data_IF_037918187981
#
_entry.id   IF_037918187981
#
_cell.length_a   1.000
_cell.length_b   1.000
_cell.length_c   1.000
_cell.angle_alpha   90.00
_cell.angle_beta   90.00
_cell.angle_gamma   90.00
#
_symmetry.space_group_name_H-M   'P 1'
#
loop_
_entity.id
_entity.type
_entity.pdbx_description
1 polymer ?
#
# COMPACT_ATOMS: atom_id res chain seq x y z
N UNK A 1 52.31 25.72 40.28
CA UNK A 1 53.09 24.26 39.68
C UNK A 1 53.10 23.53 40.72
N UNK A 2 52.25 22.15 40.96
CA UNK A 2 52.01 21.27 39.56
C UNK A 2 50.75 20.53 40.03
N UNK A 3 49.63 20.33 39.23
CA UNK A 3 48.75 19.23 39.65
C UNK A 3 48.43 18.37 38.41
N UNK A 4 49.00 16.79 38.22
CA UNK A 4 49.32 16.63 37.44
C UNK A 4 48.55 14.87 38.17
N UNK A 5 47.52 14.99 38.39
CA UNK A 5 46.47 13.71 38.22
C UNK A 5 44.73 14.19 38.74
N UNK A 6 43.94 13.83 37.34
CA UNK A 6 43.22 12.38 37.33
C UNK A 6 42.92 12.03 35.82
N UNK A 7 43.63 11.73 34.97
CA UNK A 7 43.53 11.22 33.55
C UNK A 7 43.12 9.68 33.68
N UNK A 8 44.06 8.65 34.41
CA UNK A 8 43.75 7.30 34.53
C UNK A 8 42.28 6.74 34.68
N UNK A 9 42.20 7.15 35.61
CA UNK A 9 41.03 7.22 36.56
C UNK A 9 39.56 7.09 35.69
N UNK A 10 39.61 7.86 34.90
CA UNK A 10 38.44 8.64 33.85
C UNK A 10 38.48 7.86 32.85
N UNK A 11 39.95 7.33 32.04
CA UNK A 11 39.64 6.21 31.23
C UNK A 11 39.65 4.75 31.07
N UNK A 12 39.85 4.31 33.08
CA UNK A 12 39.42 3.52 33.54
C UNK A 12 37.65 3.05 33.77
N UNK A 13 37.10 4.12 34.23
CA UNK A 13 35.93 4.56 34.38
C UNK A 13 35.03 4.24 32.49
N UNK A 14 35.61 4.63 32.08
CA UNK A 14 34.89 4.72 30.46
C UNK A 14 35.12 3.53 30.38
N UNK A 15 36.16 2.86 30.26
CA UNK A 15 36.24 0.77 29.84
C UNK A 15 35.92 0.27 30.40
N UNK A 16 35.25 0.24 32.00
CA UNK A 16 34.35 -0.40 32.61
C UNK A 16 32.88 -0.03 31.97
N UNK A 17 32.62 1.22 31.83
CA UNK A 17 30.98 1.58 31.46
C UNK A 17 30.79 1.09 30.22
N UNK A 18 32.06 1.22 29.26
CA UNK A 18 31.74 0.20 27.97
C UNK A 18 31.45 -1.17 28.21
N UNK A 19 32.73 -2.28 29.32
CA UNK A 19 31.99 -3.45 29.25
C UNK A 19 30.73 -3.71 29.59
N UNK A 20 30.23 -2.52 30.39
CA UNK A 20 28.53 -3.11 31.25
C UNK A 20 27.92 -2.95 29.87
N UNK A 21 28.06 -1.86 29.26
CA UNK A 21 26.90 -1.63 28.30
C UNK A 21 26.95 -2.81 27.19
N UNK A 22 28.68 -3.17 26.83
CA UNK A 22 28.59 -4.50 26.04
C UNK A 22 27.79 -5.60 26.37
N UNK A 23 27.75 -5.85 27.95
CA UNK A 23 27.54 -7.00 28.09
C UNK A 23 25.96 -7.19 28.25
N UNK A 24 25.57 -6.27 28.72
CA UNK A 24 24.04 -5.92 28.89
C UNK A 24 23.28 -6.00 27.27
N UNK A 25 23.75 -5.26 26.28
CA UNK A 25 23.67 -5.66 25.01
C UNK A 25 23.45 -7.22 24.36
N UNK A 26 24.39 -8.04 24.81
CA UNK A 26 24.61 -9.15 24.31
C UNK A 26 23.74 -10.22 25.31
N UNK A 27 23.47 -9.80 26.79
CA UNK A 27 22.68 -10.62 27.31
C UNK A 27 20.76 -10.10 26.68
N UNK A 28 20.91 -9.26 26.31
CA UNK A 28 19.48 -8.79 25.52
C UNK A 28 19.39 -9.71 24.21
N UNK A 29 20.29 -9.81 23.38
CA UNK A 29 20.37 -10.50 21.92
C UNK A 29 20.11 -12.29 22.74
N UNK A 30 20.88 -12.36 23.78
CA UNK A 30 20.80 -14.10 24.19
C UNK A 30 19.23 -14.15 24.93
N UNK A 31 18.71 -12.82 25.80
CA UNK A 31 17.39 -13.54 26.23
C UNK A 31 16.33 -13.33 24.77
N UNK A 32 16.31 -12.65 23.54
CA UNK A 32 15.37 -12.35 22.60
C UNK A 32 15.74 -13.69 21.94
N UNK A 33 16.57 -14.18 21.37
CA UNK A 33 17.09 -15.36 21.35
C UNK A 33 16.72 -16.70 21.63
N UNK A 34 16.61 -17.13 22.90
CA UNK A 34 15.93 -18.20 24.05
C UNK A 34 15.01 -17.49 23.71
N UNK A 35 13.91 -16.83 24.08
CA UNK A 35 12.58 -16.45 23.65
C UNK A 35 11.98 -16.92 22.50
N UNK A 36 12.53 -16.48 21.54
CA UNK A 36 12.37 -17.00 20.24
C UNK A 36 12.18 -18.21 19.88
N UNK A 37 13.44 -19.39 20.40
CA UNK A 37 13.50 -20.91 20.70
C UNK A 37 12.29 -21.02 21.11
N UNK A 38 11.97 -21.13 22.39
CA UNK A 38 10.78 -21.17 23.28
C UNK A 38 9.61 -21.33 23.09
N UNK A 39 9.20 -20.73 22.20
CA UNK A 39 7.98 -19.82 21.89
C UNK A 39 7.30 -20.49 20.58
N UNK A 40 8.64 -21.34 20.04
CA UNK A 40 8.49 -22.21 18.53
C UNK A 40 7.59 -21.03 17.20
N UNK A 41 7.54 -21.49 16.17
CA UNK A 41 6.79 -20.67 15.07
C UNK A 41 4.95 -20.99 15.94
N UNK A 42 4.31 -20.24 15.49
CA UNK A 42 2.72 -20.13 16.06
C UNK A 42 2.15 -21.09 14.99
N UNK A 43 1.50 -22.48 15.76
CA UNK A 43 0.71 -23.70 14.96
C UNK A 43 -0.07 -23.29 14.26
N UNK A 44 0.16 -23.23 13.02
CA UNK A 44 -1.06 -23.54 12.19
C UNK A 44 -2.29 -24.49 12.12
N UNK A 45 -3.33 -23.47 12.75
CA UNK A 45 -4.84 -24.12 13.08
C UNK A 45 -5.31 -24.78 11.86
N UNK A 46 -4.97 -25.91 11.13
CA UNK A 46 -5.82 -26.34 10.56
C UNK A 46 -7.00 -26.71 10.36
N UNK A 47 -8.46 -26.55 9.97
CA UNK A 47 -9.42 -26.55 10.45
C UNK A 47 -9.66 -27.94 9.54
N UNK A 48 -10.29 -28.82 10.30
CA UNK A 48 -10.94 -30.16 9.93
C UNK A 48 -11.53 -30.28 8.78
N UNK A 49 -11.58 -31.13 8.07
CA UNK A 49 -12.16 -31.25 6.66
C UNK A 49 -14.08 -31.84 7.34
N UNK A 50 -14.80 -30.70 6.58
CA UNK A 50 -16.28 -31.06 6.70
C UNK A 50 -16.06 -30.67 5.12
N UNK A 51 -16.99 -32.36 4.44
CA UNK A 51 -18.14 -32.37 3.75
C UNK A 51 -18.13 -31.84 2.51
N UNK A 52 -17.63 -32.98 1.29
CA UNK A 52 -18.95 -32.21 -0.02
C UNK A 52 -18.70 -31.08 -0.58
N UNK A 53 -18.19 -30.56 -1.35
CA UNK A 53 -18.14 -29.66 -2.39
C UNK A 53 -16.75 -29.93 -3.06
N UNK A 54 -17.13 -30.57 -4.92
CA UNK A 54 -16.17 -30.24 -5.63
C UNK A 54 -15.14 -28.73 -5.99
N UNK A 55 -14.23 -28.52 -5.39
CA UNK A 55 -13.95 -27.31 -6.23
C UNK A 55 -13.78 -27.04 -7.64
N UNK A 56 -14.39 -26.47 -8.29
CA UNK A 56 -14.61 -25.97 -9.40
C UNK A 56 -12.95 -25.37 -9.72
N UNK A 57 -11.79 -25.58 -10.11
CA UNK A 57 -10.76 -25.04 -10.03
C UNK A 57 -11.41 -23.85 -11.11
N UNK A 58 -11.35 -22.66 -10.71
CA UNK A 58 -11.34 -21.63 -11.39
C UNK A 58 -9.76 -21.49 -11.52
N UNK A 59 -9.52 -21.74 -12.93
CA UNK A 59 -8.20 -21.68 -13.24
C UNK A 59 -7.48 -20.35 -12.57
N UNK A 60 -6.51 -19.71 -12.09
CA UNK A 60 -6.02 -18.31 -12.15
C UNK A 60 -6.43 -17.59 -13.70
N UNK A 61 -7.04 -16.36 -13.16
CA UNK A 61 -7.18 -15.58 -14.83
C UNK A 61 -5.94 -15.36 -15.09
N UNK A 62 -6.06 -15.40 -16.26
CA UNK A 62 -5.22 -15.60 -17.52
C UNK A 62 -4.99 -14.16 -17.30
N UNK A 63 -4.13 -13.70 -16.69
CA UNK A 63 -4.06 -11.96 -16.39
C UNK A 63 -3.51 -11.28 -17.27
N UNK A 64 -3.94 -11.17 -18.67
CA UNK A 64 -3.47 -10.24 -19.42
C UNK A 64 -2.79 -9.36 -19.04
N UNK A 65 -1.34 -8.83 -18.91
CA UNK A 65 -0.48 -8.16 -18.66
C UNK A 65 -1.13 -6.91 -19.06
N UNK A 66 -1.24 -5.85 -18.51
CA UNK A 66 -1.58 -4.84 -19.22
C UNK A 66 -0.72 -4.79 -20.03
N UNK A 67 -0.85 -4.15 -21.34
CA UNK A 67 -0.47 -3.25 -22.39
C UNK A 67 0.95 -1.82 -21.86
N UNK A 68 0.19 -1.61 -21.20
CA UNK A 68 0.55 -0.77 -20.27
C UNK A 68 0.12 0.40 -19.28
N UNK A 69 0.63 1.43 -18.74
CA UNK A 69 -0.22 2.25 -18.08
C UNK A 69 -1.62 2.17 -18.45
N UNK A 70 -3.13 1.98 -18.24
CA UNK A 70 -4.22 2.10 -18.78
C UNK A 70 -4.70 3.13 -18.07
N UNK A 71 -5.44 4.63 -18.63
CA UNK A 71 -6.09 5.76 -18.28
C UNK A 71 -7.08 5.15 -17.18
N UNK A 72 -7.47 5.56 -16.52
CA UNK A 72 -8.19 5.92 -15.53
C UNK A 72 -9.43 6.47 -15.88
N UNK A 73 -10.88 5.82 -16.04
CA UNK A 73 -11.99 6.32 -16.50
C UNK A 73 -12.96 7.40 -15.91
N UNK A 74 -13.23 8.66 -15.87
CA UNK A 74 -13.44 9.29 -14.73
C UNK A 74 -15.35 8.98 -14.84
N UNK A 75 -15.64 8.27 -15.70
CA UNK A 75 -17.33 7.82 -15.84
C UNK A 75 -17.50 6.31 -15.54
N UNK A 76 -18.97 6.36 -15.07
CA UNK A 76 -19.57 4.64 -14.32
C UNK A 76 -19.96 5.40 -13.04
N UNK A 77 -19.18 5.98 -12.32
CA UNK A 77 -19.71 6.35 -10.85
C UNK A 77 -18.92 6.29 -9.61
N UNK A 78 -19.30 6.06 -8.53
CA UNK A 78 -18.08 6.71 -7.53
C UNK A 78 -17.10 5.17 -7.08
N UNK A 79 -18.08 3.89 -7.12
CA UNK A 79 -17.31 2.62 -6.84
C UNK A 79 -16.81 2.59 -7.95
N UNK A 80 -17.14 2.31 -9.46
CA UNK A 80 -16.56 1.97 -10.58
C UNK A 80 -15.16 2.86 -10.25
N UNK A 81 -15.22 4.06 -10.30
CA UNK A 81 -14.00 5.09 -10.63
C UNK A 81 -12.64 4.77 -9.14
N UNK A 82 -13.27 4.73 -8.00
CA UNK A 82 -12.56 3.78 -6.94
C UNK A 82 -12.04 2.49 -6.76
N UNK A 83 -12.45 1.68 -7.99
CA UNK A 83 -12.05 0.87 -8.01
C UNK A 83 -11.26 0.43 -8.98
N UNK A 84 -11.35 1.59 -10.29
CA UNK A 84 -9.99 1.49 -11.32
C UNK A 84 -8.89 2.26 -10.75
N UNK A 85 -8.90 2.90 -9.86
CA UNK A 85 -8.07 3.81 -9.07
C UNK A 85 -7.12 2.75 -8.11
N UNK A 86 -7.61 1.80 -7.78
CA UNK A 86 -7.31 0.95 -7.01
C UNK A 86 -6.42 -0.31 -7.47
N UNK A 87 -6.81 -0.06 -9.06
CA UNK A 87 -6.54 -1.51 -9.77
C UNK A 87 -5.07 -0.92 -10.57
N UNK A 88 -5.38 0.32 -10.93
CA UNK A 88 -4.26 1.07 -11.62
C UNK A 88 -3.19 1.57 -10.48
N UNK A 89 -2.96 1.44 -8.80
CA UNK A 89 -2.55 1.53 -8.13
C UNK A 89 -1.33 0.26 -7.93
N UNK A 90 -1.99 -0.61 -8.07
CA UNK A 90 -1.33 -2.20 -7.85
C UNK A 90 -1.11 -2.61 -8.88
N UNK A 91 -1.83 -2.40 -10.43
CA UNK A 91 -1.68 -3.21 -11.67
C UNK A 91 -0.11 -2.73 -12.65
N UNK A 92 0.77 -3.04 -12.42
CA UNK A 92 2.02 -2.59 -12.61
C UNK A 92 2.70 -3.43 -13.37
N UNK A 93 3.69 -3.70 -14.55
CA UNK A 93 4.55 -4.33 -15.09
C UNK A 93 5.94 -3.81 -15.43
N UNK A 94 7.02 -4.48 -14.82
CA UNK A 94 8.28 -4.15 -15.03
C UNK A 94 8.94 -4.51 -16.74
N UNK A 95 8.07 -5.19 -17.24
CA UNK A 95 8.66 -5.56 -18.62
C UNK A 95 8.05 -4.61 -19.91
N UNK A 96 7.14 -3.83 -19.86
CA UNK A 96 6.13 -2.90 -21.18
C UNK A 96 7.18 -2.12 -21.27
N UNK A 97 8.53 -1.76 -20.46
CA UNK A 97 8.75 -0.56 -21.26
C UNK A 97 8.49 1.33 -20.27
N UNK A 98 7.38 0.60 -19.37
CA UNK A 98 7.26 1.71 -18.70
C UNK A 98 7.50 2.20 -17.27
N UNK A 99 7.91 3.07 -16.89
CA UNK A 99 8.66 3.38 -15.65
C UNK A 99 7.32 3.81 -14.56
N UNK A 100 7.91 3.96 -13.00
CA UNK A 100 6.77 4.39 -11.71
C UNK A 100 6.44 5.26 -12.16
N UNK A 101 6.36 6.26 -12.99
CA UNK A 101 6.35 7.68 -13.10
C UNK A 101 4.72 7.78 -14.43
N UNK A 102 5.48 6.76 -15.07
CA UNK A 102 4.16 6.55 -16.12
C UNK A 102 3.20 5.77 -15.53
N UNK A 103 3.14 5.11 -14.39
CA UNK A 103 2.03 5.00 -13.82
C UNK A 103 1.72 5.62 -13.07
N UNK A 104 2.01 6.49 -12.29
CA UNK A 104 1.76 7.70 -11.74
C UNK A 104 0.87 8.61 -12.19
N UNK A 105 1.53 8.63 -13.13
CA UNK A 105 0.82 9.61 -14.25
C UNK A 105 -0.74 9.41 -14.46
N UNK A 106 -1.04 8.28 -15.26
CA UNK A 106 -2.47 8.21 -15.32
C UNK A 106 -3.13 8.16 -14.15
N UNK A 107 -3.12 8.00 -13.08
CA UNK A 107 -3.22 8.40 -11.67
C UNK A 107 -3.81 9.38 -11.24
N UNK A 108 -2.65 10.67 -11.14
CA UNK A 108 -2.77 11.91 -11.33
C UNK A 108 -3.76 12.45 -12.60
N UNK A 109 -3.82 12.11 -13.73
CA UNK A 109 -4.63 12.75 -14.90
C UNK A 109 -6.09 12.89 -13.98
N UNK A 110 -6.60 11.69 -13.21
CA UNK A 110 -7.62 11.91 -12.69
C UNK A 110 -8.18 12.86 -11.51
N UNK A 111 -7.18 13.90 -11.15
CA UNK A 111 -6.92 14.16 -9.95
C UNK A 111 -8.05 15.52 -9.73
N UNK A 112 -8.27 15.80 -8.83
CA UNK A 112 -9.55 17.23 -8.56
C UNK A 112 -8.25 18.23 -8.92
N UNK A 113 -8.27 19.31 -9.49
CA UNK A 113 -7.27 20.43 -9.84
C UNK A 113 -6.92 20.99 -8.70
N UNK A 114 -7.39 20.90 -7.36
CA UNK A 114 -6.71 21.61 -6.00
C UNK A 114 -6.15 20.74 -5.41
N UNK A 115 -6.44 19.92 -5.40
CA UNK A 115 -5.55 18.80 -4.64
C UNK A 115 -4.43 17.95 -5.33
N UNK A 116 -4.24 18.28 -6.91
CA UNK A 116 -3.51 17.16 -7.55
C UNK A 116 -1.85 16.99 -6.99
N UNK A 117 -1.10 18.43 -6.53
CA UNK A 117 0.45 18.47 -6.03
C UNK A 117 0.06 17.40 -4.84
N UNK A 118 -0.68 17.16 -3.94
CA UNK A 118 -0.60 16.33 -2.71
C UNK A 118 -1.13 15.09 -2.92
N UNK A 119 -2.12 14.78 -3.56
CA UNK A 119 -2.21 13.27 -4.66
C UNK A 119 -0.89 13.20 -5.19
N UNK A 120 -0.32 13.74 -6.18
CA UNK A 120 0.53 13.17 -6.69
C UNK A 120 1.78 12.42 -5.25
N UNK A 121 1.94 13.28 -4.52
CA UNK A 121 2.40 12.85 -3.20
C UNK A 121 2.47 11.25 -2.94
N UNK A 122 0.70 11.39 -2.12
CA UNK A 122 0.04 9.84 -2.01
C UNK A 122 0.52 8.96 -2.90
N UNK A 123 0.17 8.96 -4.24
CA UNK A 123 0.45 8.24 -4.97
C UNK A 123 2.25 7.46 -5.38
N UNK A 124 2.97 8.27 -5.25
CA UNK A 124 3.89 8.34 -5.07
C UNK A 124 4.48 6.99 -3.97
N UNK A 125 3.88 7.12 -2.93
CA UNK A 125 4.03 6.22 -1.49
C UNK A 125 3.69 5.06 -2.16
N UNK A 126 2.50 4.70 -3.20
CA UNK A 126 1.92 3.78 -3.58
C UNK A 126 3.03 2.63 -4.39
N UNK A 127 3.54 3.82 -4.85
CA UNK A 127 4.74 2.85 -6.11
C UNK A 127 5.98 2.95 -6.00
N UNK A 128 6.94 1.92 -6.51
CA UNK A 128 8.11 1.39 -6.41
C UNK A 128 8.88 2.50 -6.93
N UNK A 129 9.77 3.34 -5.75
CA UNK A 129 11.16 4.06 -6.01
C UNK A 129 11.60 3.71 -7.60
N UNK A 130 12.59 4.50 -8.18
CA UNK A 130 13.44 3.93 -9.27
C UNK A 130 13.90 3.03 -9.33
N UNK A 131 15.23 3.50 -7.37
CA UNK A 131 16.48 2.20 -7.56
C UNK A 131 15.40 0.86 -7.66
N UNK A 132 14.30 0.84 -6.97
CA UNK A 132 13.61 -0.82 -6.01
C UNK A 132 13.04 -1.07 -7.63
N UNK A 133 12.36 0.21 -8.71
CA UNK A 133 11.77 -0.46 -10.01
C UNK A 133 12.84 -1.22 -10.73
N UNK A 134 14.43 -0.33 -10.39
CA UNK A 134 15.48 -1.13 -11.56
C UNK A 134 15.85 -2.82 -10.99
N UNK A 135 15.73 -2.64 -9.89
CA UNK A 135 15.72 -4.58 -9.12
C UNK A 135 14.92 -5.11 -9.54
N UNK A 136 13.42 -4.51 -9.36
CA UNK A 136 12.36 -5.43 -9.32
C UNK A 136 12.20 -6.03 -11.09
N UNK A 137 13.14 -4.54 -12.08
CA UNK A 137 13.23 -5.48 -13.81
C UNK A 137 14.02 -6.31 -13.94
N UNK A 138 14.91 -6.38 -12.91
CA UNK A 138 16.01 -7.70 -13.09
C UNK A 138 15.55 -8.88 -12.64
N UNK A 139 14.39 -9.15 -12.33
CA UNK A 139 13.30 -10.16 -11.74
C UNK A 139 12.20 -10.10 -12.67
N UNK A 140 11.95 -9.32 -13.54
CA UNK A 140 10.35 -9.79 -14.50
C UNK A 140 9.21 -9.33 -13.52
N UNK A 141 9.51 -8.10 -12.72
CA UNK A 141 8.07 -8.28 -11.71
C UNK A 141 7.14 -7.93 -12.52
N UNK A 142 6.16 -8.36 -12.09
CA UNK A 142 4.61 -7.80 -12.52
C UNK A 142 3.64 -7.76 -11.16
N UNK A 143 2.78 -7.15 -10.76
CA UNK A 143 1.66 -7.16 -9.79
C UNK A 143 0.39 -6.57 -9.96
N UNK A 144 -0.64 -7.11 -9.71
CA UNK A 144 -1.63 -7.15 -9.41
C UNK A 144 -2.32 -7.25 -7.83
N UNK A 145 -3.85 -6.51 -7.88
CA UNK A 145 -4.82 -6.46 -6.85
C UNK A 145 -5.48 -6.86 -7.31
N UNK A 146 -6.12 -8.17 -6.30
CA UNK A 146 -7.45 -8.95 -6.00
C UNK A 146 -8.24 -8.04 -5.50
N UNK A 147 -9.25 -7.43 -5.55
CA UNK A 147 -10.29 -6.58 -4.30
C UNK A 147 -11.05 -7.73 -3.89
N UNK A 148 -11.22 -8.14 -2.64
CA UNK A 148 -12.02 -8.30 -1.94
C UNK A 148 -13.13 -7.69 -0.97
N UNK A 149 -12.90 -7.04 -0.72
CA UNK A 149 -14.30 -5.80 -0.23
C UNK A 149 -14.32 -4.13 -0.77
N UNK A 150 -14.95 -3.37 -0.53
CA UNK A 150 -15.17 -2.42 -0.76
C UNK A 150 -16.22 -1.56 -0.34
N UNK A 151 -16.04 -0.39 0.46
CA UNK A 151 -17.08 0.10 1.54
C UNK A 151 -16.77 1.41 1.63
N UNK A 152 -18.06 2.19 2.07
CA UNK A 152 -18.16 3.43 2.94
C UNK A 152 -17.71 3.38 4.01
N UNK A 153 -16.49 3.63 5.06
CA UNK A 153 -16.18 3.40 5.99
C UNK A 153 -16.79 4.02 7.06
N UNK A 154 -17.21 3.78 8.07
CA UNK A 154 -18.71 4.37 9.02
C UNK A 154 -17.88 5.52 9.47
N UNK A 155 -16.44 5.98 9.93
CA UNK A 155 -16.00 7.32 9.96
C UNK A 155 -15.90 8.24 9.05
N UNK A 156 -16.83 7.67 7.78
CA UNK A 156 -16.91 8.66 6.65
C UNK A 156 -18.13 9.46 7.17
N UNK A 157 -18.83 9.19 7.35
CA UNK A 157 -20.69 10.22 8.31
C UNK A 157 -20.02 10.70 9.31
N UNK A 158 -18.95 10.20 10.21
CA UNK A 158 -18.69 11.17 11.25
C UNK A 158 -17.85 12.19 10.69
N UNK A 159 -16.74 12.13 9.84
CA UNK A 159 -16.05 13.22 9.36
C UNK A 159 -16.85 14.25 8.65
N UNK A 160 -17.67 13.80 7.38
CA UNK A 160 -18.65 14.80 6.91
C UNK A 160 -19.46 15.26 8.02
N UNK A 161 -20.50 14.95 9.21
CA UNK A 161 -20.91 15.39 10.21
C UNK A 161 -20.59 16.35 10.93
N UNK A 162 -18.85 16.27 11.03
CA UNK A 162 -18.19 17.18 11.92
C UNK A 162 -17.25 18.18 10.84
N UNK A 163 -17.07 17.80 9.36
CA UNK A 163 -16.34 19.34 8.96
C UNK A 163 -17.05 20.44 9.14
N UNK A 164 -16.46 21.45 8.78
CA UNK A 164 -16.59 22.54 8.43
C UNK A 164 -17.40 22.88 6.80
N UNK A 165 -18.40 24.03 6.89
CA UNK A 165 -19.19 24.24 5.87
C UNK A 165 -17.93 24.66 4.64
N UNK A 166 -17.99 23.53 3.34
CA UNK A 166 -16.83 24.06 2.05
C UNK A 166 -15.55 22.91 2.88
N UNK A 167 -15.51 22.82 3.90
CA UNK A 167 -14.14 21.40 4.41
C UNK A 167 -13.87 20.34 3.57
N UNK A 168 -15.34 19.85 3.50
CA UNK A 168 -15.84 18.54 2.25
C UNK A 168 -16.34 19.04 1.34
N UNK A 169 -16.03 18.85 -0.34
CA UNK A 169 -16.43 19.04 -1.43
C UNK A 169 -17.83 18.74 -1.70
N UNK A 170 -18.68 18.87 -1.94
CA UNK A 170 -20.31 18.13 -2.29
C UNK A 170 -19.93 17.30 -3.39
N UNK A 171 -20.26 15.80 -3.05
CA UNK A 171 -20.68 15.02 -3.77
C UNK A 171 -19.06 13.99 -3.70
N UNK A 172 -18.37 14.56 -2.41
CA UNK A 172 -17.52 13.76 -1.86
C UNK A 172 -17.67 12.27 -1.55
N UNK A 173 -17.21 10.79 -1.78
CA UNK A 173 -17.41 9.64 -0.61
C UNK A 173 -15.73 8.84 -0.65
N UNK A 174 -15.91 8.63 0.37
CA UNK A 174 -14.43 7.89 0.67
C UNK A 174 -14.75 6.08 0.67
N UNK A 175 -14.00 5.59 0.18
CA UNK A 175 -14.07 4.04 -0.04
C UNK A 175 -12.82 3.84 0.39
N UNK A 176 -13.15 2.50 1.49
CA UNK A 176 -11.82 1.83 2.07
C UNK A 176 -11.81 0.48 1.30
N UNK A 177 -11.07 0.10 0.83
CA UNK A 177 -10.94 -1.05 -0.24
C UNK A 177 -9.92 -1.85 0.34
N UNK A 178 -10.19 -3.44 1.09
CA UNK A 178 -9.75 -4.41 1.34
C UNK A 178 -9.07 -5.78 0.10
N UNK A 179 -7.92 -6.05 0.00
CA UNK A 179 -7.72 -6.56 -0.72
C UNK A 179 -5.94 -7.64 -0.92
N UNK A 180 -5.63 -8.29 -1.70
CA UNK A 180 -4.68 -9.26 -1.80
C UNK A 180 -3.45 -8.41 -2.58
N UNK A 181 -2.45 -8.08 -2.56
CA UNK A 181 -1.73 -7.41 -3.79
C UNK A 181 -0.64 -9.18 -3.94
N UNK A 182 -0.84 -9.09 -4.91
CA UNK A 182 0.22 -10.28 -5.89
C UNK A 182 1.28 -9.92 -6.75
N UNK A 183 2.40 -10.68 -6.46
CA UNK A 183 3.43 -10.30 -6.94
C UNK A 183 4.21 -11.37 -7.81
N UNK A 184 4.48 -11.51 -9.28
CA UNK A 184 4.82 -12.42 -9.43
C UNK A 184 6.20 -12.12 -10.56
N UNK A 185 7.49 -13.32 -11.09
CA UNK A 185 8.63 -12.88 -11.21
C UNK A 185 9.46 -13.98 -11.41
N UNK A 186 10.94 -13.79 -11.48
CA UNK A 186 11.62 -14.40 -11.67
C UNK A 186 12.70 -14.26 -11.09
N UNK A 187 13.27 -15.18 -10.12
CA UNK A 187 14.57 -15.52 -9.25
C UNK A 187 15.87 -16.02 -10.16
N UNK A 188 16.12 -16.03 -10.69
CA UNK A 188 17.85 -16.67 -11.92
C UNK A 188 16.34 -16.73 -12.74
N UNK A 189 16.32 -17.98 -12.93
CA UNK A 189 15.48 -18.91 -14.13
C UNK A 189 14.35 -19.85 -13.49
N UNK A 190 13.60 -19.47 -12.13
CA UNK A 190 12.98 -19.99 -11.18
C UNK A 190 11.72 -18.86 -11.43
N UNK A 191 10.43 -19.45 -11.52
CA UNK A 191 8.90 -18.44 -11.23
C UNK A 191 9.22 -18.45 -9.40
N UNK A 192 8.90 -17.16 -9.04
CA UNK A 192 8.14 -16.79 -7.50
C UNK A 192 7.36 -15.78 -7.83
N UNK A 193 6.31 -16.46 -6.91
CA UNK A 193 5.09 -15.45 -6.14
C UNK A 193 5.25 -15.20 -5.05
N UNK A 194 4.22 -14.20 -4.32
CA UNK A 194 3.67 -13.46 -3.20
C UNK A 194 2.88 -12.11 -3.08
N UNK A 195 1.84 -12.98 -2.04
CA UNK A 195 0.64 -12.31 -2.11
C UNK A 195 0.41 -11.83 -0.24
N UNK A 196 -0.11 -10.66 -0.22
CA UNK A 196 -0.20 -10.02 0.90
C UNK A 196 -1.41 -9.25 1.07
N UNK A 197 -1.54 -9.27 2.13
CA UNK A 197 -3.26 -8.46 2.42
C UNK A 197 -2.70 -7.10 2.45
N UNK A 198 -3.56 -6.46 2.12
CA UNK A 198 -4.16 -5.26 2.19
C UNK A 198 -5.09 -4.53 1.97
N UNK A 199 -4.97 -3.26 3.36
CA UNK A 199 -6.26 -2.22 3.50
C UNK A 199 -6.00 -0.68 2.90
N UNK A 200 -6.39 -0.23 2.12
CA UNK A 200 -6.25 1.54 2.02
C UNK A 200 -7.77 2.14 1.75
N UNK A 201 -8.13 3.59 2.13
CA UNK A 201 -8.84 3.89 1.75
C UNK A 201 -8.81 5.30 0.68
N UNK A 202 -9.67 5.21 -0.83
CA UNK A 202 -9.40 6.29 -1.50
C UNK A 202 -10.81 7.39 -1.32
N UNK A 203 -10.13 8.99 -1.53
CA UNK A 203 -11.58 9.68 -1.63
C UNK A 203 -11.75 10.35 -3.02
N UNK A 204 -12.84 10.17 -3.26
CA UNK A 204 -13.09 11.10 -4.53
C UNK A 204 -14.31 11.62 -4.27
N UNK A 205 -14.10 12.50 -5.52
CA UNK A 205 -15.26 13.78 -5.55
C UNK A 205 -15.92 13.40 -6.98
N UNK A 206 -17.56 13.14 -7.07
CA UNK A 206 -18.31 13.23 -8.30
C UNK A 206 -19.04 13.99 -8.71
N UNK A 207 -19.47 14.49 -9.59
CA UNK A 207 -20.49 15.82 -10.04
C UNK A 207 -21.23 15.60 -11.15
N UNK A 208 -22.70 15.64 -10.81
CA UNK A 208 -23.73 14.99 -12.16
C UNK A 208 -23.10 15.96 -13.29
N UNK A 209 -22.83 14.63 -14.74
CA UNK A 209 -23.05 15.31 -15.81
C UNK A 209 -23.78 15.73 -16.43
N UNK A 210 -23.94 17.16 -16.60
CA UNK A 210 -25.31 17.93 -16.86
C UNK A 210 -25.08 18.22 -18.39
N UNK A 211 -26.21 17.57 -19.40
CA UNK A 211 -26.56 18.43 -21.13
C UNK A 211 -27.31 18.53 -21.68
N UNK A 212 -27.66 19.39 -22.72
CA UNK A 212 -28.93 19.28 -23.04
C UNK A 212 -30.06 18.36 -23.16
N UNK A 213 -29.79 17.25 -22.96
CA UNK A 213 -30.62 15.82 -22.29
C UNK A 213 -31.23 15.77 -20.77
N UNK A 214 -30.28 16.59 -20.05
CA UNK A 214 -30.31 16.09 -18.50
C UNK A 214 -29.05 16.10 -17.85
N UNK A 215 -29.45 15.17 -16.65
CA UNK A 215 -28.17 14.35 -15.82
C UNK A 215 -28.01 13.23 -17.15
N UNK A 216 -26.67 12.78 -17.35
CA UNK A 216 -26.63 11.42 -18.36
C UNK A 216 -25.89 10.56 -17.70
N UNK A 217 -25.08 10.65 -16.48
CA UNK A 217 -24.04 10.91 -15.70
C UNK A 217 -23.16 10.98 -14.59
N UNK A 218 -22.16 10.64 -13.89
CA UNK A 218 -21.22 11.10 -13.34
C UNK A 218 -20.02 11.46 -13.52
N UNK A 219 -19.26 12.53 -13.49
CA UNK A 219 -17.76 12.80 -13.71
C UNK A 219 -17.20 12.29 -11.88
N UNK A 220 -16.25 11.79 -11.85
CA UNK A 220 -15.63 11.37 -10.90
C UNK A 220 -14.08 11.73 -10.91
N UNK A 221 -13.68 12.51 -10.16
CA UNK A 221 -11.95 13.17 -9.24
C UNK A 221 -11.45 12.73 -8.23
N UNK A 222 -10.31 12.19 -8.39
CA UNK A 222 -9.24 11.54 -7.35
C UNK A 222 -8.79 12.81 -6.04
N UNK A 223 -9.74 12.70 -4.63
CA UNK A 223 -8.65 13.74 -4.11
C UNK A 223 -7.71 13.29 -3.24
N UNK A 224 -8.08 12.27 -2.72
CA UNK A 224 -6.84 11.65 -1.96
C UNK A 224 -6.53 10.25 -1.61
N UNK A 225 -5.45 9.89 -1.19
CA UNK A 225 -5.41 8.50 -0.80
C UNK A 225 -4.69 8.35 0.75
N UNK A 226 -5.39 7.70 1.30
CA UNK A 226 -4.62 7.36 2.61
C UNK A 226 -3.46 6.53 2.19
N UNK A 227 -2.87 6.28 3.55
CA UNK A 227 -1.67 5.54 3.24
C UNK A 227 -2.03 3.83 3.51
N UNK A 228 -1.30 3.41 2.87
CA UNK A 228 -1.34 1.70 2.67
C UNK A 228 -1.32 1.10 4.26
N UNK A 229 -2.41 0.30 4.06
CA UNK A 229 -2.55 0.03 5.91
C UNK A 229 -3.30 0.38 6.98
N UNK A 230 -3.05 1.48 6.53
CA UNK A 230 -3.38 2.60 7.23
C UNK A 230 -4.95 3.63 7.23
N UNK A 231 -6.18 2.80 6.62
CA UNK A 231 -7.52 3.52 6.40
C UNK A 231 -8.27 4.22 6.99
N UNK A 232 -8.94 4.84 6.77
CA UNK A 232 -10.32 5.79 7.50
C UNK A 232 -10.94 4.70 8.30
N UNK A 233 -10.69 4.44 9.49
CA UNK A 233 -11.80 3.39 10.66
C UNK A 233 -12.43 4.28 10.68
#
# INVERSE_FOLDING_TARGET
>A
MDPTAPADDRRRRRVLIALIAAGLVLALLVSVGIYGLLRGPAPRTEPAPTGTAAPTITAPPTGTSPAGPAPVSQLGGPETFARQVAQALFGWDTTNGYGPADYAQVIVDVAAGEEADVLAGDVRAYLPGAEAWAQLRQHQTRQWLSIQEMFVPEAWETATSQAAPGQIPEGAVAYTIEGTRHRDGTWGTEPVEASRPIVFTVFIVCAPVVTNRGITGTHCELLRLSQLDNPLR
#
